data_IF_241175786747
#
_entry.id   IF_241175786747
#
_cell.length_a   1.000
_cell.length_b   1.000
_cell.length_c   1.000
_cell.angle_alpha   90.00
_cell.angle_beta   90.00
_cell.angle_gamma   90.00
#
_symmetry.space_group_name_H-M   'P 1'
#
loop_
_entity.id
_entity.type
_entity.pdbx_description
1 polymer ?
#
# COMPACT_ATOMS: atom_id res chain seq x y z
N UNK A 1 -13.10 -3.89 -2.83
CA UNK A 1 -12.11 -4.20 -1.91
C UNK A 1 -10.95 -4.08 -2.80
N UNK A 2 -9.56 -3.14 -2.04
CA UNK A 2 -8.20 -2.94 -3.24
C UNK A 2 -7.17 -3.92 -2.43
N UNK A 3 -6.81 -4.56 -2.97
CA UNK A 3 -4.88 -5.45 -2.49
C UNK A 3 -4.03 -4.89 -3.77
N UNK A 4 -3.23 -4.51 -2.73
CA UNK A 4 -1.53 -4.37 -2.99
C UNK A 4 -0.60 -5.26 -3.29
N UNK A 5 0.85 -5.43 -3.29
CA UNK A 5 1.60 -5.83 -3.38
C UNK A 5 1.50 -7.08 -4.03
N UNK A 6 0.58 -7.23 -5.27
CA UNK A 6 -0.02 -8.83 -5.65
C UNK A 6 1.27 -8.72 -6.57
N UNK A 7 2.20 -9.77 -6.67
CA UNK A 7 3.11 -10.70 -7.05
C UNK A 7 4.38 -9.87 -7.16
N UNK A 8 4.66 -9.09 -5.96
CA UNK A 8 5.81 -8.13 -5.84
C UNK A 8 7.09 -8.34 -5.23
N UNK A 9 6.95 -9.64 -4.21
CA UNK A 9 7.87 -10.57 -3.98
C UNK A 9 8.21 -11.73 -4.31
N UNK A 10 9.18 -12.19 -4.87
CA UNK A 10 9.47 -13.33 -5.31
C UNK A 10 10.45 -14.32 -4.20
N UNK A 11 10.09 -15.13 -3.38
CA UNK A 11 11.29 -16.00 -2.43
C UNK A 11 11.44 -17.84 -3.05
N UNK A 12 12.28 -18.16 -2.91
CA UNK A 12 13.21 -18.85 -3.26
C UNK A 12 12.53 -20.27 -2.35
N UNK A 13 11.79 -21.31 -3.30
CA UNK A 13 11.15 -22.74 -2.79
C UNK A 13 11.97 -23.96 -2.27
N UNK A 14 13.23 -23.49 -1.56
CA UNK A 14 14.45 -24.33 -1.18
C UNK A 14 14.21 -25.08 0.11
N UNK A 15 14.05 -26.04 0.00
CA UNK A 15 13.99 -26.81 1.65
C UNK A 15 15.40 -26.82 2.40
N UNK A 16 16.51 -26.75 1.77
CA UNK A 16 17.57 -26.22 2.69
C UNK A 16 17.83 -24.69 2.85
N UNK A 17 18.07 -24.60 4.08
CA UNK A 17 18.26 -23.15 4.69
C UNK A 17 19.61 -22.56 4.11
N UNK A 18 20.89 -23.42 3.31
CA UNK A 18 22.00 -22.93 3.31
C UNK A 18 21.82 -22.60 1.75
N UNK A 19 20.87 -23.09 0.97
CA UNK A 19 20.08 -22.60 -0.41
C UNK A 19 19.12 -21.46 -0.47
N UNK A 20 18.86 -20.84 0.43
CA UNK A 20 17.89 -19.93 0.13
C UNK A 20 18.76 -18.71 0.54
N UNK A 21 18.19 -17.73 -0.90
CA UNK A 21 19.11 -16.43 -1.10
C UNK A 21 18.06 -15.64 -1.00
N UNK A 22 17.01 -15.68 -0.03
CA UNK A 22 16.33 -14.39 0.76
C UNK A 22 15.32 -13.88 -0.79
N UNK A 23 14.12 -12.84 -0.30
CA UNK A 23 13.26 -12.86 -0.83
C UNK A 23 13.71 -11.71 -1.93
N UNK A 24 13.30 -11.51 -3.55
CA UNK A 24 13.51 -10.22 -4.24
C UNK A 24 12.32 -10.00 -4.57
N UNK A 25 12.60 -8.54 -5.44
CA UNK A 25 11.40 -7.49 -5.47
C UNK A 25 11.23 -7.43 -7.30
N UNK A 26 10.12 -7.89 -7.44
CA UNK A 26 9.84 -7.76 -8.94
C UNK A 26 9.33 -6.01 -9.29
N UNK A 27 10.07 -5.42 -9.47
CA UNK A 27 9.95 -4.52 -10.48
C UNK A 27 9.19 -4.00 -11.85
N UNK A 28 8.60 -5.11 -12.40
CA UNK A 28 7.73 -5.37 -13.13
C UNK A 28 6.18 -4.12 -13.02
N UNK A 29 5.18 -4.40 -14.00
CA UNK A 29 4.03 -3.28 -13.87
C UNK A 29 3.60 -3.89 -12.99
N UNK A 30 3.29 -5.60 -13.21
CA UNK A 30 2.10 -6.15 -12.02
C UNK A 30 2.80 -6.14 -10.45
N UNK A 31 3.83 -6.04 -10.33
CA UNK A 31 4.58 -5.91 -8.83
C UNK A 31 4.32 -4.54 -8.31
N UNK A 32 3.93 -3.60 -9.14
CA UNK A 32 3.96 -2.26 -8.51
C UNK A 32 2.52 -1.87 -8.97
N UNK A 33 1.68 -2.84 -9.13
CA UNK A 33 -0.33 -2.40 -9.47
C UNK A 33 -0.80 -2.75 -8.18
N UNK A 34 -1.58 -2.07 -7.48
CA UNK A 34 -3.08 -1.75 -6.86
C UNK A 34 -4.18 -2.43 -7.39
N UNK A 35 -4.66 -3.22 -7.11
CA UNK A 35 -5.92 -4.08 -8.03
C UNK A 35 -6.82 -3.43 -7.39
N UNK A 36 -8.03 -3.28 -8.00
CA UNK A 36 -9.93 -3.33 -7.67
C UNK A 36 -10.52 -4.41 -8.14
N UNK A 37 -11.11 -4.45 -6.96
CA UNK A 37 -12.21 -6.05 -7.30
C UNK A 37 -13.69 -5.47 -6.71
N UNK A 38 -14.29 -6.26 -6.96
CA UNK A 38 -15.81 -6.30 -6.56
C UNK A 38 -15.96 -7.30 -5.82
N UNK A 39 -17.13 -7.29 -4.34
CA UNK A 39 -17.06 -8.53 -3.79
C UNK A 39 -18.21 -9.26 -3.89
N UNK A 40 -17.88 -10.08 -4.19
CA UNK A 40 -19.41 -11.04 -4.85
C UNK A 40 -19.65 -12.02 -3.28
N UNK A 41 -21.03 -11.88 -2.68
CA UNK A 41 -21.70 -12.85 -1.96
C UNK A 41 -20.89 -12.41 -0.92
N UNK A 42 -20.14 -11.37 -0.38
CA UNK A 42 -19.44 -10.63 0.95
C UNK A 42 -18.11 -11.75 0.96
N UNK A 43 -17.37 -12.86 0.40
CA UNK A 43 -16.33 -13.33 0.04
C UNK A 43 -15.69 -13.47 -1.10
N UNK A 44 -16.09 -13.95 -2.28
CA UNK A 44 -15.60 -13.90 -3.20
C UNK A 44 -15.22 -12.61 -4.25
N UNK A 45 -13.91 -12.21 -4.76
CA UNK A 45 -13.50 -11.33 -5.31
C UNK A 45 -13.83 -11.77 -6.99
N UNK A 46 -14.17 -10.40 -7.82
CA UNK A 46 -14.24 -10.80 -9.05
C UNK A 46 -14.21 -9.32 -9.74
N UNK A 47 -13.57 -9.20 -11.36
CA UNK A 47 -13.37 -8.00 -11.80
C UNK A 47 -12.41 -7.00 -11.25
N UNK A 48 -11.20 -8.65 -11.07
CA UNK A 48 -9.74 -7.33 -11.15
C UNK A 48 -9.56 -6.59 -12.25
N UNK A 49 -9.26 -5.54 -11.59
CA UNK A 49 -8.72 -4.01 -12.47
C UNK A 49 -7.62 -3.20 -12.01
N UNK A 50 -6.57 -2.90 -12.90
CA UNK A 50 -5.88 -2.22 -11.99
C UNK A 50 -6.21 -0.60 -11.68
N UNK A 51 -5.90 -0.12 -11.12
CA UNK A 51 -6.28 1.46 -10.30
C UNK A 51 -5.36 2.28 -10.46
N UNK A 52 -3.75 1.52 -10.05
CA UNK A 52 -2.86 2.97 -10.03
C UNK A 52 -1.48 1.57 -10.09
N UNK A 53 -0.25 2.51 -10.61
CA UNK A 53 0.99 1.96 -10.88
C UNK A 53 1.85 2.87 -9.80
N UNK A 54 2.18 1.90 -9.21
CA UNK A 54 3.40 2.91 -8.21
C UNK A 54 4.40 3.42 -9.00
N UNK A 55 5.32 4.83 -9.03
CA UNK A 55 6.23 5.02 -9.68
C UNK A 55 7.30 4.87 -9.31
N UNK A 56 7.62 4.67 -8.13
CA UNK A 56 8.50 3.99 -7.37
C UNK A 56 8.38 3.06 -6.68
N UNK A 57 8.95 2.17 -6.51
CA UNK A 57 9.58 1.10 -5.58
C UNK A 57 7.45 0.00 -5.58
N UNK A 58 7.37 -0.87 -4.98
CA UNK A 58 6.20 -1.43 -4.76
C UNK A 58 5.04 -1.02 -3.97
N UNK A 59 3.64 -0.89 -4.12
CA UNK A 59 2.62 -0.77 -3.02
C UNK A 59 2.50 -1.02 -2.35
N UNK A 60 3.64 -1.35 -0.89
CA UNK A 60 2.67 -2.35 0.01
C UNK A 60 1.31 -2.41 1.29
N UNK A 61 1.87 -1.78 2.11
CA UNK A 61 0.38 -1.23 2.83
C UNK A 61 -0.61 -0.24 2.57
N UNK A 62 -1.35 -0.63 2.39
CA UNK A 62 -3.01 0.31 1.99
C UNK A 62 -3.74 0.73 2.88
N UNK A 63 -4.37 1.98 3.06
CA UNK A 63 -5.65 1.83 3.94
C UNK A 63 -6.45 2.96 2.93
N UNK A 64 -7.49 3.04 3.20
CA UNK A 64 -8.68 3.67 2.74
C UNK A 64 -8.98 4.89 3.83
N UNK A 65 -8.93 6.19 2.99
CA UNK A 65 -9.80 7.30 3.88
C UNK A 65 -11.24 7.69 3.79
N UNK A 66 -11.84 8.60 5.13
CA UNK A 66 -13.23 8.15 5.20
C UNK A 66 -13.74 8.69 3.95
N UNK A 67 -13.15 9.64 2.97
CA UNK A 67 -13.87 10.52 1.97
C UNK A 67 -13.59 9.26 0.47
N UNK A 68 -12.48 8.03 0.56
CA UNK A 68 -12.50 7.15 -0.53
C UNK A 68 -11.42 7.51 -0.83
N UNK A 69 -10.47 7.99 -0.64
CA UNK A 69 -9.21 8.30 -1.13
C UNK A 69 -7.89 6.83 -0.59
N UNK A 70 -7.05 6.33 -1.02
CA UNK A 70 -6.15 5.35 -1.00
C UNK A 70 -5.13 5.88 -0.61
N UNK A 71 -4.63 5.71 0.48
CA UNK A 71 -3.37 5.90 1.13
C UNK A 71 -2.22 4.64 1.45
N UNK A 72 -1.21 4.74 0.34
CA UNK A 72 -0.48 3.54 0.32
C UNK A 72 0.95 3.54 0.04
N UNK A 73 2.20 2.71 0.99
CA UNK A 73 3.48 2.96 1.17
C UNK A 73 4.09 3.21 -0.36
N UNK A 74 4.86 4.05 -0.90
CA UNK A 74 5.48 3.49 -2.02
C UNK A 74 6.71 4.25 -2.47
N UNK A 75 7.43 3.21 -1.92
CA UNK A 75 8.98 3.88 -1.47
C UNK A 75 9.27 4.50 -1.16
N UNK A 76 10.42 5.21 -1.15
CA UNK A 76 10.28 6.24 0.04
C UNK A 76 9.11 7.53 0.47
N UNK A 77 8.21 7.13 1.16
CA UNK A 77 7.01 7.80 1.72
C UNK A 77 5.69 6.95 1.18
N UNK A 78 4.61 7.82 0.82
CA UNK A 78 3.53 7.31 0.74
C UNK A 78 2.85 8.11 -0.24
N UNK A 79 1.71 7.13 -0.99
CA UNK A 79 0.97 8.29 -2.03
C UNK A 79 -0.60 8.30 -1.98
N UNK A 80 -1.54 9.37 -2.20
CA UNK A 80 -2.57 9.28 -1.41
C UNK A 80 -3.47 9.24 -2.87
N UNK A 81 -4.12 8.70 -3.42
CA UNK A 81 -4.63 8.61 -5.16
C UNK A 81 -6.01 8.36 -4.95
N UNK A 82 -6.60 8.71 -5.64
CA UNK A 82 -8.00 9.29 -6.28
C UNK A 82 -8.09 7.68 -6.71
N UNK A 83 -9.22 6.81 -6.28
CA UNK A 83 -9.18 5.60 -6.87
C UNK A 83 -10.29 5.39 -8.00
N UNK A 84 -11.16 6.14 -8.35
CA UNK A 84 -12.02 6.84 -9.43
C UNK A 84 -10.57 7.09 -10.76
N UNK A 85 -10.23 8.26 -10.66
CA UNK A 85 -9.44 8.58 -11.53
C UNK A 85 -7.73 7.60 -11.84
N UNK A 86 -7.61 6.95 -11.12
CA UNK A 86 -6.23 6.53 -10.53
C UNK A 86 -5.20 7.30 -10.47
N UNK A 87 -5.28 8.48 -9.90
CA UNK A 87 -4.30 9.47 -10.05
C UNK A 87 -3.84 9.83 -8.53
N UNK A 88 -2.72 9.95 -8.77
CA UNK A 88 -1.84 10.76 -7.50
C UNK A 88 -2.37 12.11 -7.14
N UNK A 89 -3.09 12.45 -6.21
CA UNK A 89 -3.20 13.97 -5.27
C UNK A 89 -1.70 14.38 -4.67
N UNK A 90 -1.45 13.69 -3.56
CA UNK A 90 -0.26 13.99 -2.75
C UNK A 90 0.96 12.73 -2.69
N UNK A 91 1.80 13.24 -2.72
CA UNK A 91 2.97 11.89 -1.97
C UNK A 91 3.50 12.80 -0.66
N UNK A 92 3.45 11.90 0.50
CA UNK A 92 4.26 12.46 1.73
C UNK A 92 5.88 11.51 1.52
N UNK A 93 6.45 12.42 1.58
CA UNK A 93 8.47 11.65 1.30
C UNK A 93 8.95 11.76 2.98
N UNK A 94 9.48 10.65 2.43
CA UNK A 94 10.68 10.06 4.23
C UNK A 94 12.27 9.99 3.47
N UNK A 95 12.61 9.53 4.59
CA UNK A 95 14.29 9.00 3.78
C UNK A 95 14.02 7.95 3.94
N UNK A 96 13.10 6.95 4.15
CA UNK A 96 13.22 5.63 4.40
C UNK A 96 11.99 5.05 3.46
N UNK A 97 12.39 3.36 2.69
CA UNK A 97 11.18 3.06 2.51
C UNK A 97 9.76 2.96 3.39
N UNK A 98 8.74 3.23 2.92
CA UNK A 98 7.55 2.69 4.23
C UNK A 98 6.72 1.67 3.24
N UNK A 99 6.71 0.66 4.83
CA UNK A 99 6.20 -0.20 4.01
C UNK A 99 4.69 -0.42 4.47
N UNK A 100 4.14 -0.11 5.50
CA UNK A 100 3.04 0.48 6.38
C UNK A 100 2.73 1.30 6.62
N UNK A 101 1.17 1.62 7.22
CA UNK A 101 0.73 2.91 7.71
C UNK A 101 -0.36 2.30 8.04
N UNK A 102 -1.01 3.50 9.48
CA UNK A 102 -1.85 3.50 9.99
C UNK A 102 -2.65 4.84 10.20
N UNK A 103 -4.07 5.21 9.93
CA UNK A 103 -4.44 6.28 10.54
C UNK A 103 -4.53 5.80 12.57
N UNK A 104 -4.37 7.24 12.97
CA UNK A 104 -4.76 7.54 14.47
C UNK A 104 -5.11 8.48 14.87
N UNK A 105 -5.08 8.64 16.07
CA UNK A 105 -5.64 10.06 16.95
C UNK A 105 -7.08 9.99 16.89
N UNK A 106 -7.60 10.46 18.32
CA UNK A 106 -8.69 10.33 18.85
C UNK A 106 -9.98 10.79 17.63
N UNK A 107 -8.83 11.80 16.76
CA UNK A 107 -9.76 12.58 15.39
C UNK A 107 -9.78 11.46 14.07
N UNK A 108 -8.46 10.35 14.16
CA UNK A 108 -8.24 9.62 13.09
C UNK A 108 -7.49 10.85 12.10
N UNK A 109 -6.81 11.70 12.40
CA UNK A 109 -6.11 12.90 11.85
C UNK A 109 -4.32 12.86 11.87
N UNK A 110 -4.19 11.95 12.36
CA UNK A 110 -2.64 11.39 12.44
C UNK A 110 -2.19 10.03 11.76
N UNK A 111 -1.26 9.89 10.42
CA UNK A 111 -1.24 9.13 9.64
C UNK A 111 0.32 8.82 10.22
N UNK A 112 0.44 7.94 10.85
CA UNK A 112 1.34 6.72 11.18
C UNK A 112 2.24 6.03 9.96
N UNK A 113 3.72 5.93 9.94
CA UNK A 113 4.28 5.54 8.63
C UNK A 113 5.46 4.49 9.16
N UNK A 114 5.27 3.23 9.13
CA UNK A 114 6.82 2.43 9.50
C UNK A 114 7.04 1.99 7.96
N UNK A 115 8.75 1.63 8.22
CA UNK A 115 9.59 0.96 7.04
C UNK A 115 11.13 0.55 7.65
N UNK A 116 11.72 -0.01 6.48
CA UNK A 116 12.72 -0.50 6.91
C UNK A 116 13.92 1.12 7.19
N UNK A 117 14.38 1.26 8.16
CA UNK A 117 14.88 2.93 8.84
C UNK A 117 14.46 3.57 9.73
N UNK A 118 12.92 3.64 10.08
CA UNK A 118 11.83 4.60 10.69
C UNK A 118 10.96 4.49 10.53
N UNK A 119 10.34 5.45 11.74
CA UNK A 119 8.70 5.39 11.99
C UNK A 119 8.73 6.98 11.99
N UNK A 120 7.65 7.73 11.36
CA UNK A 120 7.13 9.07 11.16
C UNK A 120 5.91 8.68 10.87
N UNK A 121 5.60 10.43 12.00
CA UNK A 121 3.74 11.07 11.71
C UNK A 121 4.01 11.98 11.72
N UNK A 122 2.87 12.34 10.96
CA UNK A 122 2.21 13.55 10.35
C UNK A 122 0.55 13.80 10.73
N UNK A 123 0.67 14.68 10.89
CA UNK A 123 -0.56 15.06 11.76
C UNK A 123 -1.50 16.07 10.34
N UNK A 124 -2.56 15.37 9.80
CA UNK A 124 -3.40 16.32 8.27
C UNK A 124 -4.96 16.11 8.60
N UNK A 125 -5.36 16.69 7.57
CA UNK A 125 -7.02 16.82 7.54
C UNK A 125 -8.14 15.42 6.91
N UNK A 126 -6.97 14.98 6.48
CA UNK A 126 -7.18 13.00 5.66
C UNK A 126 -7.59 12.53 6.89
N UNK A 127 -9.12 12.14 7.24
CA UNK A 127 -9.53 11.10 8.26
C UNK A 127 -9.76 10.13 7.73
N UNK A 128 -9.07 9.19 8.81
CA UNK A 128 -9.34 7.71 9.09
C UNK A 128 -10.52 6.86 8.76
N UNK A 129 -11.01 5.72 7.97
CA UNK A 129 -12.59 5.33 8.60
C UNK A 129 -12.43 4.92 9.54
N UNK A 130 -13.50 5.25 10.87
CA UNK A 130 -14.63 4.59 11.81
C UNK A 130 -14.47 3.07 11.47
N UNK A 131 -13.81 2.41 12.41
CA UNK A 131 -13.79 1.10 12.76
C UNK A 131 -15.08 0.80 13.97
N UNK A 132 -15.74 0.01 13.23
CA UNK A 132 -17.29 0.22 13.94
C UNK A 132 -17.13 -1.24 14.64
#
# INVERSE_FOLDING_TARGET
MYIADSGSVNGDVSDSVEAMSGTTFNGTTVGRTIYAYDILKGKFLANKRPIYVAQDWIPDGIKVATNGYLVTGAGLGVDVIDPEEGTVVMRIQTDYPVQNLAFAGKDRKQLWMVGVGGVTRVNWELEGVKLE
#
